data_IF_632851283619
#
_entry.id   IF_632851283619
#
_cell.length_a   1.000
_cell.length_b   1.000
_cell.length_c   1.000
_cell.angle_alpha   90.00
_cell.angle_beta   90.00
_cell.angle_gamma   90.00
#
_symmetry.space_group_name_H-M   'P 1'
#
loop_
_entity.id
_entity.type
_entity.pdbx_description
1 polymer ?
#
# COMPACT_ATOMS: atom_id res chain seq x y z
N UNK A 1 -48.29 39.14 -26.73
CA UNK A 1 -47.38 39.40 -25.37
C UNK A 1 -46.49 40.72 -26.34
N UNK A 2 -45.43 41.08 -25.73
CA UNK A 2 -44.44 42.37 -25.93
C UNK A 2 -43.47 41.02 -26.57
N UNK A 3 -42.81 41.67 -27.83
CA UNK A 3 -41.78 40.76 -27.95
C UNK A 3 -40.66 41.18 -27.49
N UNK A 4 -40.37 42.42 -26.46
CA UNK A 4 -39.43 42.30 -25.31
C UNK A 4 -39.55 41.52 -24.52
N UNK A 5 -40.79 41.05 -23.95
CA UNK A 5 -41.15 40.07 -22.57
C UNK A 5 -40.35 38.66 -23.50
N UNK A 6 -40.37 38.13 -24.56
CA UNK A 6 -40.20 37.08 -24.76
C UNK A 6 -38.48 37.22 -24.60
N UNK A 7 -38.19 37.94 -25.57
CA UNK A 7 -36.01 38.02 -25.33
C UNK A 7 -36.07 37.75 -23.94
N UNK A 8 -36.52 38.64 -22.87
CA UNK A 8 -36.33 38.75 -21.53
C UNK A 8 -36.40 37.13 -21.12
N UNK A 9 -37.33 36.60 -21.01
CA UNK A 9 -37.42 35.33 -19.92
C UNK A 9 -36.79 34.00 -20.68
N UNK A 10 -36.16 34.54 -22.20
CA UNK A 10 -35.05 33.04 -22.78
C UNK A 10 -33.73 33.24 -22.52
N UNK A 11 -32.97 34.97 -22.01
CA UNK A 11 -31.84 35.07 -21.28
C UNK A 11 -32.00 34.93 -20.17
N UNK A 12 -32.93 35.18 -19.40
CA UNK A 12 -32.57 34.85 -17.94
C UNK A 12 -33.00 33.04 -17.81
N UNK A 13 -33.42 32.43 -18.67
CA UNK A 13 -33.40 30.83 -18.64
C UNK A 13 -31.89 30.25 -19.26
N UNK A 14 -31.65 31.02 -20.03
CA UNK A 14 -30.48 30.21 -21.10
C UNK A 14 -28.77 31.62 -20.57
N UNK A 15 -29.07 32.28 -19.63
CA UNK A 15 -27.71 33.06 -19.18
C UNK A 15 -26.72 31.97 -18.12
N UNK A 16 -27.94 31.37 -17.27
CA UNK A 16 -26.95 30.27 -16.27
C UNK A 16 -26.66 29.36 -17.30
N UNK A 17 -27.45 28.68 -17.97
CA UNK A 17 -26.53 27.54 -18.57
C UNK A 17 -25.49 27.74 -19.18
N UNK A 18 -25.75 28.87 -20.49
CA UNK A 18 -24.40 29.44 -21.20
C UNK A 18 -23.52 29.60 -20.70
N UNK A 19 -23.13 30.65 -19.14
CA UNK A 19 -22.32 30.69 -18.19
C UNK A 19 -21.60 29.59 -17.72
N UNK A 20 -22.30 28.36 -17.47
CA UNK A 20 -21.45 27.86 -17.04
C UNK A 20 -20.76 26.47 -17.91
N UNK A 21 -21.13 26.20 -19.41
CA UNK A 21 -20.69 26.22 -20.52
C UNK A 21 -19.43 27.14 -20.63
N UNK A 22 -19.67 28.21 -20.85
CA UNK A 22 -18.27 29.11 -20.98
C UNK A 22 -17.21 29.08 -20.16
N UNK A 23 -17.70 29.02 -18.78
CA UNK A 23 -16.63 28.93 -17.96
C UNK A 23 -15.50 27.48 -17.80
N UNK A 24 -16.89 26.70 -17.99
CA UNK A 24 -16.08 25.17 -18.41
C UNK A 24 -15.48 24.71 -19.34
N UNK A 25 -15.52 25.97 -20.92
CA UNK A 25 -14.79 25.92 -21.54
C UNK A 25 -13.24 26.61 -21.75
N UNK A 26 -13.37 28.04 -20.47
CA UNK A 26 -12.21 28.55 -20.54
C UNK A 26 -11.47 27.67 -19.54
N UNK A 27 -11.73 27.24 -18.63
CA UNK A 27 -11.15 26.85 -17.54
C UNK A 27 -10.28 25.01 -18.19
N UNK A 28 -11.15 24.66 -18.69
CA UNK A 28 -11.10 22.73 -19.64
C UNK A 28 -9.27 23.16 -19.64
N UNK A 29 -8.66 23.76 -20.13
CA UNK A 29 -7.42 23.97 -20.64
C UNK A 29 -6.29 24.71 -19.56
N UNK A 30 -6.72 25.11 -18.87
CA UNK A 30 -6.16 25.44 -17.82
C UNK A 30 -5.87 24.15 -16.37
N UNK A 31 -7.24 23.52 -16.27
CA UNK A 31 -7.40 22.26 -15.43
C UNK A 31 -6.15 21.39 -15.94
N UNK A 32 -5.94 20.80 -17.29
CA UNK A 32 -4.85 19.80 -17.34
C UNK A 32 -3.62 20.21 -17.46
N UNK A 33 -2.98 21.74 -16.61
CA UNK A 33 -2.04 22.31 -16.68
C UNK A 33 -1.70 22.24 -14.67
N UNK A 34 -3.14 21.62 -14.17
CA UNK A 34 -2.61 21.84 -12.69
C UNK A 34 -2.51 19.87 -12.31
N UNK A 35 -2.99 19.66 -13.30
CA UNK A 35 -3.32 18.29 -12.79
C UNK A 35 -1.49 18.08 -12.51
N UNK A 36 -0.47 18.04 -13.02
CA UNK A 36 1.03 17.85 -12.32
C UNK A 36 1.27 18.20 -10.76
N UNK A 37 1.02 19.08 -10.88
CA UNK A 37 0.92 19.88 -9.72
C UNK A 37 0.24 18.98 -8.56
N UNK A 38 -0.69 18.58 -8.28
CA UNK A 38 -1.81 17.84 -7.72
C UNK A 38 -0.80 16.28 -7.60
N UNK A 39 -0.13 15.96 -8.48
CA UNK A 39 0.58 14.61 -8.54
C UNK A 39 1.90 14.88 -7.48
N UNK A 40 2.62 15.85 -7.85
CA UNK A 40 3.96 16.31 -7.38
C UNK A 40 3.56 16.37 -5.87
N UNK A 41 2.26 17.08 -5.30
CA UNK A 41 2.32 17.75 -4.11
C UNK A 41 1.67 15.90 -3.37
N UNK A 42 0.97 15.21 -3.92
CA UNK A 42 0.59 13.93 -3.74
C UNK A 42 1.30 13.04 -3.22
N UNK A 43 3.09 12.85 -4.60
CA UNK A 43 4.01 12.12 -4.59
C UNK A 43 4.77 12.76 -2.88
N UNK A 44 4.83 13.93 -2.93
CA UNK A 44 5.74 14.38 -1.77
C UNK A 44 5.12 14.16 -0.41
N UNK A 45 3.25 14.17 -0.34
CA UNK A 45 3.08 13.45 1.11
C UNK A 45 3.06 12.00 0.65
N UNK A 46 3.17 11.05 0.45
CA UNK A 46 3.30 10.08 0.05
C UNK A 46 4.70 9.83 0.95
N UNK A 47 5.62 10.36 0.39
CA UNK A 47 7.11 9.83 0.49
C UNK A 47 7.41 10.61 2.24
N UNK A 48 6.86 11.56 2.79
CA UNK A 48 6.40 11.98 4.13
C UNK A 48 5.70 10.64 4.97
N UNK A 49 5.14 10.38 4.57
CA UNK A 49 3.89 8.90 4.94
C UNK A 49 4.52 7.94 5.21
N UNK A 50 5.23 7.74 4.24
CA UNK A 50 5.88 6.42 3.45
C UNK A 50 7.17 6.35 4.76
N UNK A 51 8.15 7.06 5.09
CA UNK A 51 9.09 7.79 5.97
C UNK A 51 9.14 7.43 7.27
N UNK A 52 7.66 8.01 7.48
CA UNK A 52 7.01 8.07 8.58
C UNK A 52 6.19 6.72 9.49
N UNK A 53 6.04 5.70 8.62
CA UNK A 53 5.06 5.01 8.70
C UNK A 53 6.65 3.45 8.85
N UNK A 54 7.54 3.52 7.75
CA UNK A 54 8.84 2.77 8.12
C UNK A 54 9.37 3.21 9.54
N UNK A 55 9.22 4.14 9.87
CA UNK A 55 10.47 4.20 10.69
C UNK A 55 9.45 3.86 12.30
N UNK A 56 8.62 4.27 11.94
CA UNK A 56 7.51 3.95 13.08
C UNK A 56 7.41 2.11 13.42
N UNK A 57 7.48 1.74 12.09
CA UNK A 57 7.22 -0.11 11.84
C UNK A 57 8.58 -0.52 12.62
N UNK A 58 9.60 -0.06 12.29
CA UNK A 58 11.13 -0.35 12.56
C UNK A 58 10.94 -0.19 14.38
N UNK A 59 10.85 0.77 14.65
CA UNK A 59 10.65 1.13 15.94
C UNK A 59 10.30 -0.08 16.42
N UNK A 60 9.27 -0.09 16.45
CA UNK A 60 8.25 -1.44 17.09
C UNK A 60 8.27 -2.52 16.94
N UNK A 61 8.32 -2.81 15.66
CA UNK A 61 9.42 -4.29 14.82
C UNK A 61 10.47 -4.85 16.35
N UNK A 62 11.37 -4.26 16.37
CA UNK A 62 12.64 -4.43 17.61
C UNK A 62 12.14 -5.08 18.63
N UNK A 63 10.92 -4.91 19.34
CA UNK A 63 10.50 -5.21 20.65
C UNK A 63 9.73 -7.08 19.98
N UNK A 64 8.83 -6.63 19.16
CA UNK A 64 8.15 -7.29 18.86
C UNK A 64 7.53 -8.88 17.86
N UNK A 65 9.10 -8.62 17.17
CA UNK A 65 9.09 -9.47 15.77
C UNK A 65 10.69 -10.18 16.18
N UNK A 66 10.96 -11.51 16.10
CA UNK A 66 11.96 -12.06 15.84
C UNK A 66 12.41 -11.78 14.49
N UNK A 67 14.17 -11.46 14.61
CA UNK A 67 14.63 -11.57 13.36
C UNK A 67 15.34 -12.89 13.24
N UNK A 68 15.04 -13.78 11.97
CA UNK A 68 15.84 -14.37 11.69
C UNK A 68 17.49 -14.57 12.44
N UNK A 69 17.98 -15.52 12.92
CA UNK A 69 19.62 -15.83 13.67
C UNK A 69 20.36 -15.87 12.20
N UNK A 70 21.11 -15.54 12.44
CA UNK A 70 22.36 -14.87 11.35
C UNK A 70 22.38 -16.37 10.86
N UNK A 71 22.63 -17.34 11.52
CA UNK A 71 22.63 -18.97 10.99
C UNK A 71 21.45 -19.10 9.97
N UNK A 72 20.32 -19.06 9.86
CA UNK A 72 19.50 -19.00 8.88
C UNK A 72 18.84 -17.77 7.91
N UNK A 73 19.62 -16.73 8.67
CA UNK A 73 20.12 -15.77 7.16
C UNK A 73 20.25 -16.25 5.82
N UNK A 74 21.06 -17.52 5.74
CA UNK A 74 21.39 -18.02 4.42
C UNK A 74 20.24 -18.63 3.79
N UNK A 75 19.28 -19.12 4.30
CA UNK A 75 17.68 -19.63 3.66
C UNK A 75 17.05 -18.31 2.97
N UNK A 76 17.36 -17.17 4.24
CA UNK A 76 16.35 -16.13 3.35
C UNK A 76 17.31 -15.13 2.46
N UNK A 77 18.48 -15.43 2.80
CA UNK A 77 19.46 -14.36 1.88
C UNK A 77 19.23 -14.02 0.49
N UNK A 78 19.42 -15.25 -0.31
CA UNK A 78 19.45 -15.38 -1.63
C UNK A 78 18.10 -14.80 -2.24
N UNK A 79 16.80 -14.97 -1.85
CA UNK A 79 15.44 -13.87 -1.59
C UNK A 79 15.47 -12.35 -1.57
N UNK A 80 16.24 -12.11 0.08
CA UNK A 80 16.84 -10.93 0.01
C UNK A 80 17.47 -10.22 -0.48
N UNK A 81 18.60 -10.85 -1.61
CA UNK A 81 19.48 -10.00 -1.91
C UNK A 81 18.49 -9.56 -3.52
N UNK A 82 18.19 -10.45 -3.92
CA UNK A 82 17.18 -10.40 -5.34
C UNK A 82 15.90 -9.08 -5.02
N UNK A 83 15.88 -9.12 -3.88
CA UNK A 83 14.60 -8.27 -3.31
C UNK A 83 15.53 -6.48 -3.30
N UNK A 84 16.53 -6.24 -2.93
CA UNK A 84 17.60 -4.98 -2.75
C UNK A 84 18.29 -5.00 -3.94
N UNK A 85 18.29 -5.89 -5.41
CA UNK A 85 18.66 -5.91 -6.86
C UNK A 85 17.29 -5.37 -7.44
N UNK A 86 16.35 -6.15 -6.68
CA UNK A 86 14.81 -5.71 -7.85
C UNK A 86 14.77 -4.40 -7.00
N UNK A 87 15.11 -3.46 -6.16
CA UNK A 87 14.63 -2.70 -5.27
C UNK A 87 15.25 -1.24 -5.97
N UNK A 88 16.73 -1.68 -6.74
CA UNK A 88 17.34 -0.42 -7.46
C UNK A 88 16.60 -0.08 -8.65
N UNK A 89 15.91 -1.20 -9.03
CA UNK A 89 15.45 -0.91 -10.10
C UNK A 89 13.83 -0.96 -10.99
N UNK A 90 12.72 -1.19 -9.81
CA UNK A 90 11.56 -0.94 -9.40
C UNK A 90 11.03 -1.12 -7.99
N UNK A 91 11.55 -0.01 -6.99
CA UNK A 91 11.19 0.05 -5.92
C UNK A 91 9.46 -1.13 -5.28
N UNK A 92 8.83 -0.45 -5.86
CA UNK A 92 7.42 -0.85 -6.00
C UNK A 92 7.48 -2.18 -6.49
N UNK A 93 8.24 -2.73 -7.48
CA UNK A 93 8.22 -3.79 -7.56
C UNK A 93 8.43 -5.10 -6.59
N UNK A 94 9.50 -4.22 -5.93
CA UNK A 94 10.09 -5.03 -4.69
C UNK A 94 9.30 -4.94 -3.21
N UNK A 95 8.80 -3.79 -3.20
CA UNK A 95 7.54 -3.98 -2.22
C UNK A 95 7.05 -5.38 -2.08
N UNK A 96 5.81 -5.15 -3.45
CA UNK A 96 4.84 -6.13 -3.85
C UNK A 96 5.93 -7.40 -3.45
N UNK A 97 6.47 -7.92 -4.25
CA UNK A 97 7.35 -9.34 -4.16
C UNK A 97 7.82 -9.47 -2.71
N UNK A 98 7.73 -8.63 -1.71
CA UNK A 98 8.52 -8.88 -0.21
C UNK A 98 7.33 -9.28 0.55
N UNK A 99 6.34 -8.29 0.27
CA UNK A 99 4.72 -8.76 0.96
C UNK A 99 4.32 -10.05 0.68
N UNK A 100 4.50 -10.80 -0.77
CA UNK A 100 3.76 -11.80 -1.65
C UNK A 100 4.66 -13.10 -0.61
N UNK A 101 5.80 -12.73 -0.43
CA UNK A 101 6.46 -13.87 0.85
C UNK A 101 5.35 -14.03 2.13
N UNK A 102 5.25 -12.50 2.72
CA UNK A 102 4.60 -12.84 4.13
C UNK A 102 2.86 -13.19 3.63
N UNK A 103 2.37 -13.14 2.74
CA UNK A 103 0.91 -13.82 2.50
C UNK A 103 1.25 -14.97 1.72
N UNK A 104 2.57 -15.26 1.29
CA UNK A 104 2.69 -17.27 1.35
C UNK A 104 2.71 -17.73 2.68
N UNK A 105 3.42 -17.18 3.18
CA UNK A 105 4.01 -18.31 4.86
C UNK A 105 2.50 -17.91 5.54
N UNK A 106 1.47 -16.71 5.52
CA UNK A 106 0.32 -16.57 6.26
C UNK A 106 -0.56 -17.33 5.69
N UNK A 107 -0.81 -17.74 4.27
CA UNK A 107 -1.62 -18.96 3.87
C UNK A 107 -1.15 -20.30 4.09
N UNK A 108 0.52 -20.56 3.69
CA UNK A 108 1.02 -21.72 4.92
C UNK A 108 0.43 -22.33 6.17
N UNK A 109 0.84 -21.46 7.17
CA UNK A 109 0.07 -21.58 8.17
C UNK A 109 -1.30 -21.75 8.60
N UNK A 110 -2.29 -21.54 7.45
CA UNK A 110 -3.63 -21.41 7.79
C UNK A 110 -3.67 -23.01 7.21
N UNK A 111 -2.89 -23.29 6.05
CA UNK A 111 -3.33 -24.71 5.47
C UNK A 111 -2.80 -25.90 7.00
N UNK A 112 -1.51 -25.28 7.19
CA UNK A 112 -1.52 -26.80 8.00
C UNK A 112 -2.27 -26.47 9.35
N UNK A 113 -3.08 -25.86 9.90
CA UNK A 113 -3.89 -25.60 10.83
C UNK A 113 -5.48 -26.22 10.80
N UNK A 114 -5.17 -26.49 9.69
CA UNK A 114 -6.50 -27.10 8.61
C UNK A 114 -7.66 -26.20 8.92
N UNK A 115 -7.32 -25.23 8.74
CA UNK A 115 -8.61 -23.13 9.98
C UNK A 115 -9.33 -23.44 8.20
N UNK A 116 -9.00 -23.55 7.15
CA UNK A 116 -9.79 -23.19 5.80
C UNK A 116 -9.57 -24.29 5.52
N UNK A 117 -11.55 -24.48 5.09
CA UNK A 117 -12.09 -25.22 3.69
C UNK A 117 -11.89 -24.75 2.90
N UNK A 118 -11.60 -25.33 1.20
CA UNK A 118 -10.98 -24.94 0.31
C UNK A 118 -11.19 -24.50 -0.69
N UNK A 119 -12.27 -24.28 -0.38
CA UNK A 119 -13.15 -22.96 -1.15
C UNK A 119 -13.26 -21.57 -0.76
N UNK A 120 -12.65 -20.89 0.52
CA UNK A 120 -12.60 -19.49 0.56
C UNK A 120 -11.28 -18.52 -0.04
N UNK A 121 -10.81 -18.15 -0.77
CA UNK A 121 -10.14 -16.88 -1.03
C UNK A 121 -10.49 -16.21 0.00
N UNK A 122 -9.41 -15.42 0.87
CA UNK A 122 -9.39 -14.67 2.06
C UNK A 122 -9.06 -13.56 1.57
N UNK A 123 -9.18 -11.95 1.88
CA UNK A 123 -8.56 -11.19 1.44
C UNK A 123 -7.17 -11.01 2.48
N UNK A 124 -5.93 -10.13 2.10
CA UNK A 124 -5.25 -10.13 3.22
C UNK A 124 -5.73 -9.76 4.48
N UNK A 125 -6.36 -8.60 4.93
CA UNK A 125 -7.35 -8.27 5.91
C UNK A 125 -7.90 -9.18 6.86
N UNK A 126 -8.41 -10.25 6.22
CA UNK A 126 -9.30 -11.19 6.84
C UNK A 126 -7.93 -12.46 7.41
N UNK A 127 -6.90 -12.77 6.24
CA UNK A 127 -5.77 -13.33 7.08
C UNK A 127 -5.81 -13.23 7.83
N UNK A 128 -5.02 -11.48 8.14
CA UNK A 128 -4.46 -10.99 9.38
C UNK A 128 -5.36 -11.55 10.68
N UNK A 129 -6.55 -10.91 10.84
CA UNK A 129 -7.51 -11.41 11.92
C UNK A 129 -8.07 -12.70 11.86
N UNK A 130 -7.38 -13.44 11.18
CA UNK A 130 -7.62 -15.34 11.38
C UNK A 130 -6.40 -15.41 12.36
N UNK A 131 -5.46 -15.31 11.99
CA UNK A 131 -3.78 -15.65 12.34
C UNK A 131 -3.93 -15.21 13.55
N UNK A 132 -4.66 -14.23 14.29
CA UNK A 132 -4.88 -13.32 15.38
C UNK A 132 -5.83 -14.37 16.51
N UNK A 133 -6.51 -15.08 15.68
CA UNK A 133 -7.72 -15.23 16.26
C UNK A 133 -7.21 -16.74 16.75
N UNK A 134 -6.08 -17.47 15.80
CA UNK A 134 -5.73 -18.60 15.82
C UNK A 134 -4.37 -18.55 16.88
N UNK A 135 -4.31 -17.15 17.31
CA UNK A 135 -2.97 -16.97 18.72
C UNK A 135 -1.34 -17.55 17.59
N UNK A 136 -1.88 -17.31 16.40
CA UNK A 136 -0.53 -17.37 15.64
C UNK A 136 0.36 -15.85 15.72
N UNK A 137 -0.33 -15.03 15.72
CA UNK A 137 0.05 -13.63 15.86
C UNK A 137 -0.80 -12.53 17.26
N UNK A 138 0.48 -12.21 18.34
CA UNK A 138 -0.23 -11.45 19.13
C UNK A 138 -0.66 -9.95 18.52
N UNK A 139 -1.10 -9.15 19.04
CA UNK A 139 -1.71 -7.93 18.76
C UNK A 139 -0.79 -6.57 18.11
N UNK A 140 0.79 -7.16 18.92
CA UNK A 140 1.92 -6.13 18.51
C UNK A 140 1.86 -6.29 16.77
N UNK A 141 2.28 -7.62 16.81
CA UNK A 141 2.31 -8.52 15.25
C UNK A 141 1.12 -8.26 14.03
N UNK A 142 -0.08 -8.15 14.41
CA UNK A 142 -1.36 -7.90 13.75
C UNK A 142 -0.98 -6.74 13.23
N UNK A 143 -0.36 -5.51 14.50
CA UNK A 143 -0.45 -4.29 14.23
C UNK A 143 0.91 -4.27 12.94
N UNK A 144 1.62 -4.85 13.14
CA UNK A 144 2.91 -4.77 12.30
C UNK A 144 2.62 -5.42 10.39
N UNK A 145 1.73 -6.23 11.03
CA UNK A 145 1.36 -6.77 9.08
C UNK A 145 0.24 -6.27 8.93
N UNK A 146 -0.53 -5.31 9.64
CA UNK A 146 -1.44 -4.55 8.99
C UNK A 146 -0.74 -3.34 8.37
N UNK A 147 0.04 -2.54 8.83
CA UNK A 147 0.84 -1.47 8.32
C UNK A 147 1.58 -1.53 7.07
N UNK A 148 2.37 -3.08 7.06
CA UNK A 148 2.93 -3.63 6.15
C UNK A 148 2.16 -4.05 4.82
N UNK A 149 1.25 -4.01 5.07
CA UNK A 149 -0.39 -4.41 4.15
C UNK A 149 -0.59 -3.21 3.78
N UNK A 150 -0.94 -2.27 4.81
CA UNK A 150 -1.25 -0.46 4.47
C UNK A 150 -0.06 -0.13 3.15
N UNK A 151 0.89 -0.32 3.58
CA UNK A 151 2.38 0.30 2.45
C UNK A 151 2.21 -0.29 1.33
N UNK A 152 2.05 -1.63 1.38
CA UNK A 152 2.10 -2.16 0.36
C UNK A 152 0.75 -1.42 -1.24
N UNK A 153 -0.19 -1.23 -0.50
CA UNK A 153 -1.25 -0.93 -0.87
C UNK A 153 -0.86 0.58 -1.48
N UNK A 154 -0.75 1.36 -0.81
CA UNK A 154 -0.18 2.84 -0.93
C UNK A 154 1.09 2.81 -2.17
N UNK A 155 2.16 1.70 -2.15
CA UNK A 155 3.02 1.66 -3.26
C UNK A 155 2.56 1.34 -4.81
N UNK A 156 1.94 0.65 -5.01
CA UNK A 156 0.66 0.49 -5.76
C UNK A 156 0.55 1.64 -6.68
N UNK A 157 0.17 2.43 -6.05
CA UNK A 157 -0.51 3.92 -6.15
C UNK A 157 0.40 5.00 -6.78
N UNK A 158 1.55 4.85 -6.50
CA UNK A 158 2.55 6.09 -6.40
C UNK A 158 3.92 5.31 -7.91
N UNK A 159 3.85 6.92 -7.98
CA UNK A 159 5.22 6.24 -8.57
C UNK A 159 6.87 5.80 -8.51
N UNK A 160 7.51 4.87 -9.04
CA UNK A 160 9.30 4.70 -9.08
C UNK A 160 9.87 5.80 -8.06
N UNK A 161 9.72 6.64 -8.64
CA UNK A 161 10.34 8.24 -8.25
C UNK A 161 10.06 8.21 -6.48
N UNK A 162 9.16 7.70 -6.33
CA UNK A 162 8.67 8.90 -5.26
C UNK A 162 9.15 7.70 -3.73
N UNK A 163 9.71 6.72 -3.78
CA UNK A 163 10.59 5.76 -3.14
C UNK A 163 11.75 6.61 -2.52
N UNK A 164 12.51 6.40 -1.10
CA UNK A 164 13.69 6.26 -0.74
C UNK A 164 14.34 4.68 -0.98
N UNK A 165 15.40 3.98 -1.85
CA UNK A 165 16.02 2.87 -1.67
C UNK A 165 16.08 2.35 -0.51
N UNK A 166 16.56 3.44 0.79
CA UNK A 166 17.05 2.36 1.93
C UNK A 166 15.83 2.34 2.59
N UNK A 167 14.63 3.21 2.52
CA UNK A 167 13.16 2.57 3.29
C UNK A 167 12.81 1.55 2.61
N UNK A 168 12.81 1.35 1.30
CA UNK A 168 12.54 0.15 0.44
C UNK A 168 13.04 -1.24 1.25
N UNK A 169 14.48 -0.82 1.37
CA UNK A 169 15.33 -1.97 1.85
C UNK A 169 14.39 -2.26 3.49
N UNK A 170 14.43 -1.38 4.33
CA UNK A 170 14.00 -1.45 5.45
C UNK A 170 12.44 -2.37 5.30
N UNK A 171 11.58 -2.01 4.49
CA UNK A 171 10.53 -2.40 3.92
C UNK A 171 10.41 -3.83 3.79
N UNK A 172 11.26 -4.36 3.07
CA UNK A 172 11.56 -5.75 2.57
C UNK A 172 12.05 -6.46 4.12
N UNK A 173 13.29 -5.82 4.77
CA UNK A 173 13.46 -6.58 6.02
C UNK A 173 12.12 -6.84 7.08
N UNK A 174 11.58 -5.75 7.35
CA UNK A 174 10.52 -6.15 7.74
C UNK A 174 9.43 -6.94 7.56
N UNK A 175 9.07 -6.89 5.77
CA UNK A 175 8.02 -8.13 5.30
C UNK A 175 8.97 -9.42 5.56
N UNK A 176 10.49 -9.37 5.54
CA UNK A 176 10.97 -11.15 5.51
C UNK A 176 11.03 -11.58 6.74
N UNK A 177 11.14 -10.22 8.01
CA UNK A 177 11.08 -11.03 9.46
C UNK A 177 9.79 -11.06 9.90
N UNK A 178 8.63 -10.56 9.29
CA UNK A 178 7.03 -10.76 9.44
C UNK A 178 6.82 -12.20 8.95
N UNK A 179 7.31 -12.65 7.71
CA UNK A 179 7.27 -13.91 7.00
C UNK A 179 8.03 -14.90 7.84
N UNK A 180 9.26 -15.00 8.23
CA UNK A 180 9.97 -15.64 9.04
C UNK A 180 9.25 -15.76 10.35
N UNK A 181 8.52 -15.18 11.25
CA UNK A 181 7.54 -14.78 12.76
C UNK A 181 6.76 -16.13 12.05
N UNK A 182 5.78 -15.88 11.17
CA UNK A 182 4.64 -16.92 10.51
C UNK A 182 5.29 -18.25 10.20
N UNK A 183 6.49 -18.70 9.52
CA UNK A 183 6.79 -19.94 9.16
C UNK A 183 7.26 -20.64 10.66
N UNK A 184 7.83 -20.00 11.49
CA UNK A 184 8.49 -20.00 12.75
C UNK A 184 7.26 -20.35 13.76
N UNK A 185 6.24 -20.02 13.98
CA UNK A 185 5.20 -20.08 14.69
C UNK A 185 4.20 -21.59 13.99
N UNK A 186 4.75 -21.87 12.92
CA UNK A 186 4.39 -23.09 11.53
C UNK A 186 4.78 -24.05 11.88
N UNK A 187 5.57 -24.57 12.87
CA UNK A 187 6.76 -25.34 12.86
C UNK A 187 6.43 -26.39 13.90
N UNK A 188 6.38 -27.88 13.91
CA UNK A 188 5.38 -28.26 15.14
C UNK A 188 6.38 -28.42 16.12
#
# INVERSE_FOLDING_TARGET
MDWLTFFSSIVNSLAWPVTVVVIIWLLKDNISRIFPFIQKFKYKDFEIEFSRSIRELSEKSESAIEHPPENLEYLVSPSKDKLYLLAEVSPRSAILEAWLLVEMAAVEVIKKQGLISKHRMMGPLKIGQYLRKAQVLNEEQLEIYNKLRHLRNQAVHVADTSFNLDEVKEYIDLALSMAYQLEKTAQP
#
